data_IF_127191122762
#
_entry.id   IF_127191122762
#
_cell.length_a   1.000
_cell.length_b   1.000
_cell.length_c   1.000
_cell.angle_alpha   90.00
_cell.angle_beta   90.00
_cell.angle_gamma   90.00
#
_symmetry.space_group_name_H-M   'P 1'
#
loop_
_entity.id
_entity.type
_entity.pdbx_description
1 polymer ?
#
# COMPACT_ATOMS: atom_id res chain seq x y z
N UNK A 1 18.04 2.42 5.10
CA UNK A 1 18.73 4.53 5.06
C UNK A 1 17.50 5.43 4.60
N UNK A 2 17.22 4.93 3.09
CA UNK A 2 16.64 5.95 1.67
C UNK A 2 15.12 6.06 3.02
N UNK A 3 14.44 5.02 3.49
CA UNK A 3 13.02 5.03 3.82
C UNK A 3 12.95 5.47 5.32
N UNK A 4 14.26 5.83 6.04
CA UNK A 4 13.92 6.61 7.30
C UNK A 4 14.07 7.94 7.04
N UNK A 5 14.90 8.34 6.18
CA UNK A 5 15.41 9.48 5.85
C UNK A 5 13.76 10.19 5.42
N UNK A 6 13.18 9.34 4.67
CA UNK A 6 12.28 9.66 4.23
C UNK A 6 11.06 9.89 5.13
N UNK A 7 11.03 9.02 6.07
CA UNK A 7 9.89 9.28 7.11
C UNK A 7 10.49 10.41 8.06
N UNK A 8 11.66 10.60 8.00
CA UNK A 8 11.69 11.94 8.76
C UNK A 8 11.68 13.23 8.01
N UNK A 9 11.97 13.55 6.80
CA UNK A 9 11.29 14.73 5.94
C UNK A 9 9.87 14.51 5.91
N UNK A 10 9.19 13.45 5.71
CA UNK A 10 7.64 13.71 5.72
C UNK A 10 7.36 14.04 7.29
N UNK A 11 7.57 13.63 8.31
CA UNK A 11 7.35 14.40 9.45
C UNK A 11 7.35 15.63 9.85
N UNK A 12 8.67 16.17 9.19
CA UNK A 12 8.56 17.61 9.04
C UNK A 12 7.81 18.32 8.61
N UNK A 13 7.83 17.91 7.25
CA UNK A 13 6.37 18.29 6.77
C UNK A 13 5.63 18.56 7.09
N UNK A 14 4.92 17.27 7.88
CA UNK A 14 3.74 17.58 8.81
C UNK A 14 3.30 17.54 9.83
N UNK A 15 4.18 18.27 10.15
CA UNK A 15 4.43 19.26 11.81
C UNK A 15 4.25 20.34 11.11
N UNK A 16 4.48 20.79 9.91
CA UNK A 16 4.01 22.35 9.11
C UNK A 16 2.35 22.31 9.11
N UNK A 17 1.55 21.44 9.01
CA UNK A 17 0.45 21.21 8.93
C UNK A 17 -0.38 20.54 10.66
N UNK A 18 0.34 20.71 11.90
CA UNK A 18 -0.47 20.22 12.71
C UNK A 18 -0.06 20.96 13.89
N UNK A 19 -1.00 21.02 15.08
CA UNK A 19 -0.90 22.08 16.11
C UNK A 19 -0.50 21.43 17.12
N UNK A 20 -0.65 20.02 17.66
CA UNK A 20 -0.08 19.38 19.15
C UNK A 20 0.40 18.26 19.48
N UNK A 21 1.66 18.14 20.27
CA UNK A 21 2.80 17.33 20.38
C UNK A 21 2.39 15.97 20.51
N UNK A 22 1.35 15.46 21.39
CA UNK A 22 0.67 14.38 21.27
C UNK A 22 -0.27 13.50 20.35
N UNK A 23 -1.01 14.37 19.32
CA UNK A 23 -1.39 14.32 18.28
C UNK A 23 -0.71 13.99 17.19
N UNK A 24 0.26 14.84 17.05
CA UNK A 24 1.37 14.63 15.61
C UNK A 24 2.06 13.65 15.53
N UNK A 25 2.15 12.64 16.35
CA UNK A 25 2.75 11.36 16.45
C UNK A 25 1.87 10.45 15.36
N UNK A 26 0.89 10.23 15.56
CA UNK A 26 -0.59 9.04 15.56
C UNK A 26 -0.78 10.00 13.81
N UNK A 27 -1.06 11.05 13.68
CA UNK A 27 -1.17 12.15 12.42
C UNK A 27 0.44 11.83 11.18
N UNK A 28 1.43 11.87 11.72
CA UNK A 28 2.94 12.16 11.26
C UNK A 28 2.91 10.12 11.14
N UNK A 29 2.23 9.53 11.52
CA UNK A 29 2.80 7.95 11.15
C UNK A 29 1.23 7.68 10.00
N UNK A 30 0.13 8.09 10.18
CA UNK A 30 -0.64 7.70 9.22
C UNK A 30 -0.54 8.69 7.96
N UNK A 31 -0.35 9.98 7.95
CA UNK A 31 0.45 10.73 6.84
C UNK A 31 1.59 10.01 6.10
N UNK A 32 2.56 9.77 7.16
CA UNK A 32 3.83 8.81 6.25
C UNK A 32 3.29 7.58 5.69
N UNK A 33 2.42 6.68 6.19
CA UNK A 33 1.42 5.66 4.97
C UNK A 33 0.82 6.25 4.38
N UNK A 34 -0.11 7.06 4.54
CA UNK A 34 -0.66 7.33 3.24
C UNK A 34 -0.28 7.78 1.82
N UNK A 35 1.15 8.98 2.46
CA UNK A 35 1.71 9.51 1.38
C UNK A 35 2.52 8.18 0.76
N UNK A 36 3.15 7.04 1.35
CA UNK A 36 3.70 5.80 0.86
C UNK A 36 2.62 5.15 -0.12
N UNK A 37 1.67 4.80 0.46
CA UNK A 37 0.91 4.29 -0.60
C UNK A 37 0.54 4.93 -1.83
N UNK A 38 0.18 6.30 -1.76
CA UNK A 38 -0.21 6.75 -2.58
C UNK A 38 1.13 7.17 -3.94
N UNK A 39 2.31 7.23 -3.41
CA UNK A 39 3.25 7.23 -4.64
C UNK A 39 3.55 5.63 -4.96
N UNK A 40 3.31 4.93 -4.22
CA UNK A 40 3.24 3.64 -4.89
C UNK A 40 1.94 3.18 -6.01
N UNK A 41 0.80 3.35 -5.41
CA UNK A 41 -0.45 3.48 -6.10
C UNK A 41 -0.02 4.10 -7.64
N UNK A 42 0.13 5.67 -7.49
CA UNK A 42 0.52 6.62 -8.93
C UNK A 42 1.46 5.60 -9.65
N UNK A 43 2.73 5.09 -8.90
CA UNK A 43 3.66 4.30 -10.04
C UNK A 43 3.06 2.48 -10.31
N UNK A 44 2.39 2.25 -9.43
CA UNK A 44 1.71 0.70 -9.74
C UNK A 44 0.65 1.32 -11.00
N UNK A 45 -0.27 2.37 -10.97
CA UNK A 45 -1.21 2.76 -12.19
C UNK A 45 -0.09 3.35 -13.23
N UNK A 46 0.85 3.70 -13.58
CA UNK A 46 1.51 4.21 -14.33
C UNK A 46 2.28 2.86 -14.82
N UNK A 47 2.97 1.89 -13.87
CA UNK A 47 3.40 0.74 -14.94
C UNK A 47 1.92 -0.23 -15.37
N UNK A 48 1.06 -0.05 -14.58
CA UNK A 48 -0.53 -0.90 -15.52
C UNK A 48 -0.96 -0.40 -16.62
N UNK A 49 -0.92 0.73 -17.05
CA UNK A 49 -1.13 1.85 -18.12
C UNK A 49 -0.14 1.46 -19.15
N UNK A 50 1.24 1.28 -18.80
CA UNK A 50 2.34 1.23 -20.02
C UNK A 50 1.69 -0.26 -20.52
N UNK A 51 1.87 -1.10 -19.59
CA UNK A 51 1.53 -2.62 -19.88
C UNK A 51 -0.09 -3.33 -20.12
N UNK A 52 -0.93 -2.56 -20.02
CA UNK A 52 -2.15 -2.56 -20.22
C UNK A 52 -2.91 -3.99 -19.47
N UNK A 53 -2.49 -4.06 -18.24
CA UNK A 53 -2.90 -5.29 -17.64
C UNK A 53 -4.36 -5.17 -17.41
N UNK A 54 -5.31 -3.81 -17.08
CA UNK A 54 -6.52 -4.06 -17.08
C UNK A 54 -7.45 -4.15 -18.51
N UNK A 55 -6.86 -4.46 -19.67
CA UNK A 55 -7.29 -4.08 -21.16
C UNK A 55 -6.81 -5.18 -22.12
N UNK A 56 -5.87 -6.29 -21.59
CA UNK A 56 -5.79 -7.48 -22.53
C UNK A 56 -5.56 -8.53 -21.46
N UNK A 57 -5.13 -9.84 -22.37
CA UNK A 57 -5.00 -11.47 -21.55
C UNK A 57 -3.59 -11.30 -21.00
N UNK A 58 -2.50 -9.75 -21.41
CA UNK A 58 -1.25 -9.94 -21.08
C UNK A 58 -0.62 -10.18 -19.17
N UNK A 59 -1.72 -10.17 -18.34
CA UNK A 59 -1.52 -10.50 -17.03
C UNK A 59 -1.19 -12.37 -17.23
N UNK A 60 -1.82 -12.83 -17.96
CA UNK A 60 -1.64 -14.17 -18.12
C UNK A 60 -0.19 -14.83 -19.43
N UNK A 61 0.01 -13.58 -20.21
CA UNK A 61 1.41 -13.71 -21.18
C UNK A 61 2.38 -13.22 -19.88
N UNK A 62 2.55 -12.88 -18.88
CA UNK A 62 3.97 -12.73 -18.21
C UNK A 62 3.73 -14.71 -17.56
N UNK A 63 3.01 -15.49 -17.90
CA UNK A 63 3.22 -16.90 -17.13
C UNK A 63 4.07 -16.87 -18.67
N UNK A 64 4.38 -16.69 -19.65
CA UNK A 64 5.39 -17.21 -20.95
C UNK A 64 6.24 -16.05 -21.16
N UNK A 65 6.38 -15.12 -20.96
CA UNK A 65 7.63 -14.17 -21.08
C UNK A 65 8.30 -13.61 -20.04
N UNK A 66 9.59 -13.64 -20.18
CA UNK A 66 10.37 -13.86 -19.24
C UNK A 66 11.46 -12.05 -19.41
N UNK A 67 10.56 -10.84 -19.99
CA UNK A 67 11.73 -10.24 -19.53
C UNK A 67 10.54 -8.61 -18.65
N UNK A 68 11.45 -8.70 -17.64
CA UNK A 68 10.96 -7.78 -16.59
C UNK A 68 11.86 -6.20 -17.09
N UNK A 69 10.92 -5.25 -17.47
CA UNK A 69 11.35 -3.48 -17.46
C UNK A 69 12.06 -3.28 -16.18
N UNK A 70 13.21 -2.85 -15.97
CA UNK A 70 13.64 -2.03 -15.08
C UNK A 70 12.76 -1.29 -14.16
N UNK A 71 11.66 -0.74 -14.74
CA UNK A 71 10.30 0.18 -13.73
C UNK A 71 9.78 -0.87 -13.26
N UNK A 72 9.22 -2.16 -13.24
CA UNK A 72 8.32 -3.11 -12.59
C UNK A 72 9.53 -4.18 -11.73
N UNK A 73 10.63 -3.81 -11.98
CA UNK A 73 12.06 -4.18 -11.17
C UNK A 73 12.11 -3.13 -9.75
N UNK A 74 11.77 -2.02 -10.38
CA UNK A 74 12.11 -0.98 -9.44
C UNK A 74 10.93 -1.47 -8.23
N UNK A 75 9.82 -1.16 -8.97
CA UNK A 75 8.41 -1.31 -8.32
C UNK A 75 8.61 -2.41 -7.19
N UNK A 76 8.74 -3.51 -7.51
CA UNK A 76 8.77 -4.52 -6.56
C UNK A 76 9.81 -4.30 -5.79
N UNK A 77 11.27 -4.06 -6.05
CA UNK A 77 12.07 -3.44 -5.08
C UNK A 77 11.75 -2.51 -4.27
N UNK A 78 11.14 -1.21 -4.28
CA UNK A 78 10.15 -0.36 -3.27
C UNK A 78 9.59 -1.26 -2.35
N UNK A 79 8.45 -1.99 -3.12
CA UNK A 79 7.38 -2.31 -2.01
C UNK A 79 8.23 -3.11 -1.07
N UNK A 80 9.02 -4.02 -1.72
CA UNK A 80 9.56 -5.29 -0.87
C UNK A 80 10.11 -4.11 0.59
N UNK A 81 10.90 -3.45 0.12
CA UNK A 81 11.55 -2.53 0.98
C UNK A 81 11.01 -1.77 2.31
N UNK A 82 9.75 -1.21 1.50
CA UNK A 82 8.73 -0.53 2.60
C UNK A 82 7.89 -1.60 3.22
N UNK A 83 7.45 -2.74 3.01
CA UNK A 83 7.17 -4.36 3.96
C UNK A 83 7.93 -4.40 4.95
N UNK A 84 9.10 -4.56 4.38
CA UNK A 84 10.27 -4.80 5.42
C UNK A 84 10.43 -3.69 6.60
N UNK A 85 10.40 -2.72 5.75
CA UNK A 85 10.21 -1.21 6.98
C UNK A 85 9.14 -1.55 7.85
N UNK A 86 8.02 -1.64 7.09
CA UNK A 86 7.13 -1.74 7.76
C UNK A 86 6.79 -2.73 9.37
N UNK A 87 7.39 -3.74 8.55
CA UNK A 87 7.56 -5.39 9.50
C UNK A 87 8.41 -4.89 11.17
N UNK A 88 9.59 -3.97 10.56
CA UNK A 88 10.41 -3.39 11.69
C UNK A 88 9.28 -2.56 12.50
N UNK A 89 9.14 -1.48 12.00
CA UNK A 89 8.80 -0.54 12.74
C UNK A 89 7.55 -1.12 14.01
N UNK A 90 6.36 -2.13 12.83
CA UNK A 90 5.34 -3.14 13.97
C UNK A 90 5.98 -3.36 14.84
N UNK A 91 7.35 -4.26 14.89
CA UNK A 91 8.03 -4.48 16.08
C UNK A 91 8.44 -3.40 17.15
N UNK A 92 8.61 -2.27 16.46
CA UNK A 92 9.43 -1.59 17.27
C UNK A 92 8.54 -0.23 18.11
N UNK A 93 7.10 -0.20 17.53
CA UNK A 93 6.14 0.68 17.91
C UNK A 93 5.35 -0.14 18.94
N UNK A 94 4.65 1.06 19.63
CA UNK A 94 3.56 0.08 20.70
C UNK A 94 2.38 0.19 20.11
N UNK A 95 2.23 -0.50 19.15
CA UNK A 95 1.09 -1.09 18.54
C UNK A 95 1.03 -2.69 19.27
N UNK A 96 1.71 -3.35 20.14
CA UNK A 96 1.78 -4.65 20.46
C UNK A 96 0.22 -5.14 21.49
N UNK A 97 -0.16 -3.78 21.65
CA UNK A 97 -0.85 -3.77 22.69
C UNK A 97 -3.09 -3.99 21.74
N UNK A 98 -2.42 -3.66 20.53
CA UNK A 98 -3.66 -3.51 19.23
C UNK A 98 -4.39 -4.87 19.21
N UNK A 99 -5.67 -5.25 19.46
CA UNK A 99 -6.44 -6.59 18.95
C UNK A 99 -5.35 -7.52 17.83
N UNK A 100 -5.85 -6.35 16.91
CA UNK A 100 -5.22 -6.68 15.74
C UNK A 100 -3.86 -6.66 15.26
N UNK A 101 -2.58 -7.26 16.38
CA UNK A 101 -1.23 -6.82 15.90
C UNK A 101 -0.86 -8.27 15.69
N UNK A 102 -1.92 -9.36 16.27
CA UNK A 102 -1.29 -10.65 15.46
C UNK A 102 -1.49 -11.00 14.10
N UNK A 103 -2.74 -10.54 13.83
CA UNK A 103 -3.12 -10.16 12.38
C UNK A 103 -2.44 -9.32 11.25
N UNK A 104 -1.70 -8.62 11.93
CA UNK A 104 -0.89 -8.01 11.35
C UNK A 104 0.53 -8.11 11.32
N UNK A 105 1.08 -8.87 11.94
CA UNK A 105 2.10 -9.64 11.56
C UNK A 105 2.32 -10.79 10.03
N UNK A 106 1.12 -11.78 10.59
CA UNK A 106 0.53 -12.53 9.67
C UNK A 106 0.12 -12.23 8.34
N UNK A 107 -0.55 -10.81 8.21
CA UNK A 107 -0.44 -10.35 6.92
C UNK A 107 1.24 -9.92 6.41
N UNK A 108 1.66 -9.67 7.27
CA UNK A 108 3.29 -9.18 6.61
C UNK A 108 3.84 -10.46 6.34
N UNK A 109 3.92 -10.86 6.86
CA UNK A 109 4.72 -12.41 6.75
C UNK A 109 3.70 -13.17 4.93
N UNK A 110 2.72 -13.50 5.37
CA UNK A 110 2.02 -13.50 4.29
C UNK A 110 2.34 -12.96 2.75
N UNK A 111 2.42 -11.30 2.85
CA UNK A 111 2.62 -10.73 1.50
C UNK A 111 3.77 -10.29 1.38
N UNK A 112 5.02 -10.49 2.16
CA UNK A 112 6.27 -11.13 1.41
C UNK A 112 6.71 -12.37 1.23
N UNK A 113 6.13 -13.21 1.99
CA UNK A 113 6.31 -14.66 1.28
C UNK A 113 5.91 -14.48 -0.12
N UNK A 114 4.46 -14.36 -0.49
CA UNK A 114 3.63 -13.86 -1.82
C UNK A 114 4.84 -13.18 -2.62
N UNK A 115 5.15 -12.31 -2.34
CA UNK A 115 5.95 -11.10 -2.94
C UNK A 115 7.46 -11.95 -3.45
N UNK A 116 8.16 -12.66 -2.55
CA UNK A 116 9.35 -13.49 -2.56
C UNK A 116 8.93 -14.55 -3.52
N UNK A 117 7.80 -15.61 -3.51
CA UNK A 117 7.11 -16.38 -4.39
C UNK A 117 7.08 -16.10 -6.12
N UNK A 118 6.23 -14.35 -5.57
CA UNK A 118 6.15 -13.98 -7.01
C UNK A 118 7.60 -13.24 -7.84
N UNK A 119 8.68 -13.19 -7.19
CA UNK A 119 9.35 -12.83 -7.74
C UNK A 119 9.99 -14.22 -8.24
N UNK A 120 10.52 -15.20 -7.42
CA UNK A 120 11.09 -16.42 -7.82
C UNK A 120 10.41 -17.00 -8.69
N UNK A 121 9.01 -16.99 -8.77
CA UNK A 121 8.44 -17.48 -10.15
C UNK A 121 7.95 -16.38 -11.62
N UNK A 122 8.74 -15.65 -11.45
CA UNK A 122 8.40 -14.50 -12.10
C UNK A 122 7.42 -13.63 -12.63
N UNK A 123 6.26 -13.70 -12.03
CA UNK A 123 5.22 -13.10 -11.60
C UNK A 123 5.19 -11.45 -11.07
N UNK A 124 5.63 -10.97 -11.99
CA UNK A 124 5.87 -9.56 -11.66
C UNK A 124 4.75 -8.94 -12.23
N UNK A 125 4.33 -8.61 -13.36
CA UNK A 125 3.22 -8.43 -13.14
C UNK A 125 1.84 -8.50 -12.94
N UNK A 126 1.35 -9.63 -12.32
CA UNK A 126 0.65 -10.24 -11.48
C UNK A 126 0.84 -9.32 -10.11
N UNK A 127 1.82 -9.38 -9.37
CA UNK A 127 1.87 -9.47 -7.87
C UNK A 127 1.86 -7.62 -8.55
N UNK A 128 2.58 -6.58 -9.11
CA UNK A 128 2.08 -5.12 -9.60
C UNK A 128 0.07 -4.89 -9.43
N UNK A 129 -0.08 -5.70 -10.68
CA UNK A 129 -1.68 -5.78 -10.99
C UNK A 129 -2.77 -5.62 -9.69
N UNK A 130 -2.14 -7.20 -8.71
CA UNK A 130 -2.49 -7.10 -7.48
C UNK A 130 -2.53 -6.00 -6.43
N UNK A 131 -1.18 -5.83 -6.25
CA UNK A 131 -0.89 -4.78 -4.97
C UNK A 131 -1.35 -3.31 -5.96
N UNK A 132 -1.71 -2.75 -7.10
CA UNK A 132 -2.24 -1.06 -7.35
C UNK A 132 -3.51 -1.58 -7.18
N UNK A 133 -4.35 -2.58 -7.43
CA UNK A 133 -6.21 -2.77 -6.71
C UNK A 133 -5.73 -2.60 -5.47
N UNK A 134 -4.96 -3.52 -4.66
CA UNK A 134 -5.36 -2.93 -3.22
C UNK A 134 -4.90 -2.26 -2.25
N UNK A 135 -3.91 -1.29 -2.82
CA UNK A 135 -3.27 -0.53 -1.90
C UNK A 135 -3.83 0.82 -2.51
N UNK A 136 -4.72 0.61 -3.29
CA UNK A 136 -5.43 2.30 -3.64
C UNK A 136 -6.47 2.60 -2.93
N UNK A 137 -7.09 1.27 -2.00
CA UNK A 137 -8.42 1.31 -0.91
C UNK A 137 -7.65 2.01 0.30
N UNK A 138 -5.93 2.14 0.59
CA UNK A 138 -5.58 2.25 2.06
C UNK A 138 -5.11 3.75 1.88
N UNK A 139 -4.94 4.23 0.73
CA UNK A 139 -4.64 5.74 0.78
C UNK A 139 -6.05 6.20 1.22
N UNK A 140 -6.82 5.85 0.59
CA UNK A 140 -8.43 6.76 1.45
C UNK A 140 -8.55 5.98 3.28
N UNK A 141 -8.13 4.96 3.09
CA UNK A 141 -7.85 4.68 4.74
C UNK A 141 -7.11 5.75 5.72
N UNK A 142 -5.71 5.91 5.15
CA UNK A 142 -4.62 6.33 6.19
C UNK A 142 -5.27 8.20 6.05
N UNK A 143 -5.76 8.73 4.64
CA UNK A 143 -6.82 9.87 4.97
C UNK A 143 -7.68 10.31 5.79
N UNK A 144 -8.65 9.16 6.28
CA UNK A 144 -9.61 9.26 7.19
C UNK A 144 -9.15 9.28 8.78
N UNK A 145 -8.13 8.41 8.78
CA UNK A 145 -7.58 8.50 10.04
C UNK A 145 -6.77 10.32 10.19
N UNK A 146 -6.28 10.85 9.41
CA UNK A 146 -5.50 12.02 9.58
C UNK A 146 -6.93 13.34 9.49
N UNK A 147 -7.87 12.99 9.18
CA UNK A 147 -8.65 14.06 9.09
C UNK A 147 -9.41 13.29 10.83
N UNK A 148 -9.79 11.91 10.91
CA UNK A 148 -10.27 12.04 12.61
C UNK A 148 -8.98 12.29 13.39
N UNK A 149 -8.21 12.34 13.42
CA UNK A 149 -7.19 12.71 14.60
C UNK A 149 -7.24 13.98 14.44
N UNK A 150 -7.02 15.06 13.48
CA UNK A 150 -7.72 16.55 13.11
C UNK A 150 -9.11 17.17 13.69
N UNK A 151 -10.05 16.37 14.39
CA UNK A 151 -11.25 16.38 14.85
C UNK A 151 -12.21 16.75 13.79
N UNK A 152 -11.85 16.41 12.41
CA UNK A 152 -12.65 16.48 11.09
C UNK A 152 -13.48 15.60 11.08
N UNK A 153 -14.36 14.88 11.95
CA UNK A 153 -15.26 13.71 12.13
C UNK A 153 -16.40 13.59 10.91
N UNK A 154 -16.82 14.42 10.84
CA UNK A 154 -18.30 14.30 9.80
C UNK A 154 -17.16 14.13 7.98
N UNK A 155 -16.15 14.77 7.93
CA UNK A 155 -15.54 14.13 6.77
C UNK A 155 -14.56 12.72 6.99
N UNK A 156 -13.98 12.64 8.08
CA UNK A 156 -13.18 11.48 8.42
C UNK A 156 -14.19 10.44 8.74
N UNK A 157 -15.87 10.68 9.39
CA UNK A 157 -16.82 9.59 8.78
C UNK A 157 -16.96 9.02 7.47
N UNK A 158 -17.17 10.41 6.39
CA UNK A 158 -17.05 10.32 5.10
C UNK A 158 -16.49 9.80 4.19
N UNK A 159 -15.17 9.95 4.72
CA UNK A 159 -13.65 9.25 3.82
C UNK A 159 -13.54 7.88 4.25
N UNK A 160 -13.87 7.31 5.45
CA UNK A 160 -14.15 5.95 6.14
C UNK A 160 -15.06 4.78 5.26
N UNK A 161 -16.26 5.69 5.09
CA UNK A 161 -17.36 5.06 4.14
C UNK A 161 -16.88 4.46 2.64
N UNK A 162 -16.47 5.74 1.82
CA UNK A 162 -15.76 5.77 0.78
C UNK A 162 -14.65 4.97 1.12
N UNK A 163 -13.57 4.35 1.80
CA UNK A 163 -12.82 3.44 2.05
C UNK A 163 -13.07 1.78 1.61
N UNK A 164 -14.66 1.74 2.40
CA UNK A 164 -15.51 0.89 3.22
C UNK A 164 -15.76 0.13 1.61
N UNK A 165 -16.57 0.83 1.21
CA UNK A 165 -16.79 0.72 -0.10
C UNK A 165 -15.54 0.27 -1.48
N UNK A 166 -14.62 1.00 -1.53
CA UNK A 166 -13.39 0.92 -2.55
C UNK A 166 -12.60 -0.77 -2.01
N UNK A 167 -12.55 -0.90 -0.41
CA UNK A 167 -11.71 -1.80 -0.36
C UNK A 167 -12.86 -3.18 -0.75
N UNK A 168 -14.00 -3.11 -0.50
CA UNK A 168 -15.11 -4.53 -0.79
C UNK A 168 -14.87 -4.38 -2.35
N UNK A 169 -15.32 -3.06 -2.64
CA UNK A 169 -14.98 -3.66 -4.88
C UNK A 169 -13.57 -3.78 -4.86
N UNK A 170 -12.42 -3.26 -4.46
CA UNK A 170 -11.17 -4.21 -5.18
C UNK A 170 -10.92 -5.28 -4.98
N UNK A 171 -11.21 -6.10 -3.76
CA UNK A 171 -11.14 -7.05 -3.17
C UNK A 171 -12.02 -7.86 -4.24
N UNK A 172 -13.25 -7.76 -3.75
CA UNK A 172 -14.60 -8.63 -4.27
C UNK A 172 -15.26 -8.53 -5.98
N UNK A 173 -14.81 -7.51 -6.67
CA UNK A 173 -15.29 -7.05 -8.00
C UNK A 173 -13.89 -7.44 -8.71
N UNK A 174 -13.08 -5.99 -8.73
CA UNK A 174 -11.82 -6.22 -9.62
C UNK A 174 -11.21 -7.21 -9.31
N UNK A 175 -10.72 -7.88 -8.04
CA UNK A 175 -9.64 -8.29 -8.47
C UNK A 175 -9.98 -9.91 -9.44
N UNK A 176 -11.25 -10.62 -8.53
CA UNK A 176 -11.71 -11.70 -9.18
C UNK A 176 -11.90 -11.55 -10.89
N UNK A 177 -12.40 -10.57 -11.29
CA UNK A 177 -12.41 -9.92 -13.00
C UNK A 177 -11.23 -10.05 -13.61
N UNK A 178 -10.64 -9.40 -12.86
CA UNK A 178 -8.95 -8.99 -13.70
C UNK A 178 -8.14 -10.57 -13.47
N UNK A 179 -7.92 -11.43 -12.21
CA UNK A 179 -6.78 -12.41 -12.15
C UNK A 179 -7.44 -13.69 -12.39
N UNK A 180 -8.63 -13.78 -11.82
CA UNK A 180 -9.04 -14.67 -11.08
C UNK A 180 -9.91 -15.68 -12.62
N UNK A 181 -10.64 -14.73 -12.92
CA UNK A 181 -12.09 -14.95 -13.89
C UNK A 181 -11.27 -14.93 -15.74
N UNK A 182 -11.43 -15.45 -16.43
CA UNK A 182 -10.71 -16.15 -17.95
C UNK A 182 -11.52 -15.26 -18.68
#
# INVERSE_FOLDING_TARGET
PVLIVFRYIVNFISARFTNSQAKDKRINESFYFGLQYFLLTLFGVYISIQQKFFTSFAIYQDLLDNTVNFQQELYMRIQLGVYISASCWLFLETRKHNADFMLMIAHHVVTISLMSLAYSHQLTNFFIGVATIHDFSDVILELSKVLYYNKLRKIANLTWVLFTISFIGSRLYFYPKYFVLP
#
